data_IF_134417415421
#
_entry.id   IF_134417415421
#
_cell.length_a   1.000
_cell.length_b   1.000
_cell.length_c   1.000
_cell.angle_alpha   90.00
_cell.angle_beta   90.00
_cell.angle_gamma   90.00
#
_symmetry.space_group_name_H-M   'P 1'
#
loop_
_entity.id
_entity.type
_entity.pdbx_description
1 polymer ?
#
# COMPACT_ATOMS: atom_id res chain seq x y z
N UNK A 1 -22.14 16.98 9.26
CA UNK A 1 -21.39 17.19 8.31
C UNK A 1 -22.03 17.55 7.02
N UNK A 2 -21.42 19.15 6.68
CA UNK A 2 -22.52 19.55 5.64
C UNK A 2 -21.16 19.51 4.30
N UNK A 3 -21.64 18.17 3.67
CA UNK A 3 -20.92 17.99 2.39
C UNK A 3 -20.78 18.91 1.11
N UNK A 4 -21.74 19.87 0.55
CA UNK A 4 -21.99 20.35 0.43
C UNK A 4 -21.17 21.80 -0.10
N UNK A 5 -20.14 22.19 1.16
CA UNK A 5 -19.09 23.17 0.50
C UNK A 5 -18.13 22.88 0.08
N UNK A 6 -17.43 21.68 0.53
CA UNK A 6 -16.36 20.95 -0.30
C UNK A 6 -16.86 20.79 -1.64
N UNK A 7 -17.88 19.96 -2.36
CA UNK A 7 -18.04 20.10 -3.94
C UNK A 7 -18.07 21.14 -4.37
N UNK A 8 -18.49 22.63 -3.78
CA UNK A 8 -18.59 23.80 -4.13
C UNK A 8 -16.84 24.37 -4.58
N UNK A 9 -16.15 24.16 -3.52
CA UNK A 9 -14.73 24.51 -4.01
C UNK A 9 -14.15 23.82 -4.94
N UNK A 10 -14.20 22.59 -5.21
CA UNK A 10 -13.63 21.92 -6.00
C UNK A 10 -14.36 21.79 -7.04
N UNK A 11 -15.69 22.56 -7.59
CA UNK A 11 -16.58 22.29 -8.89
C UNK A 11 -15.44 22.72 -9.86
N UNK A 12 -14.99 22.02 -10.31
CA UNK A 12 -14.53 22.17 -11.85
C UNK A 12 -12.97 21.43 -11.71
N UNK A 13 -12.27 21.58 -10.84
CA UNK A 13 -10.96 20.61 -10.59
C UNK A 13 -10.91 19.15 -10.78
N UNK A 14 -9.68 18.98 -11.18
CA UNK A 14 -9.63 17.23 -10.95
C UNK A 14 -8.46 17.18 -10.23
N UNK A 15 -8.45 16.27 -9.25
CA UNK A 15 -7.20 16.13 -7.88
C UNK A 15 -6.82 14.28 -8.29
N UNK A 16 -5.56 14.53 -7.97
CA UNK A 16 -5.45 13.05 -7.91
C UNK A 16 -6.20 12.67 -6.69
N UNK A 17 -6.21 11.08 -6.55
CA UNK A 17 -6.68 10.33 -5.67
C UNK A 17 -5.66 9.42 -4.69
N UNK A 18 -5.81 9.76 -3.15
CA UNK A 18 -5.04 9.35 -2.21
C UNK A 18 -5.18 8.30 -1.95
N UNK A 19 -4.10 7.19 -1.92
CA UNK A 19 -4.19 6.13 -1.53
C UNK A 19 -2.78 5.68 -0.64
N UNK A 20 -3.20 3.93 0.08
CA UNK A 20 -2.35 3.83 0.63
C UNK A 20 -1.56 2.61 0.52
N UNK A 21 -0.50 2.28 0.48
CA UNK A 21 0.45 1.03 0.18
C UNK A 21 0.79 0.31 1.50
N UNK A 22 0.80 -1.15 2.12
CA UNK A 22 1.66 -1.27 3.09
C UNK A 22 2.04 -2.46 2.81
N UNK A 23 3.93 -2.30 3.38
CA UNK A 23 4.49 -3.25 3.41
C UNK A 23 4.19 -3.63 5.11
N UNK A 24 3.84 -5.20 4.72
CA UNK A 24 4.09 -5.54 5.62
C UNK A 24 4.98 -6.71 6.17
N UNK A 25 6.02 -6.11 7.09
CA UNK A 25 7.10 -7.52 7.58
C UNK A 25 6.49 -8.04 8.14
N UNK A 26 6.62 -9.77 7.98
CA UNK A 26 5.97 -10.74 8.83
C UNK A 26 7.24 -11.87 8.33
N UNK A 27 7.61 -12.44 9.32
CA UNK A 27 8.71 -14.44 8.98
C UNK A 27 9.64 -13.95 8.27
N UNK A 28 9.80 -12.69 8.45
CA UNK A 28 11.28 -12.83 7.83
C UNK A 28 11.24 -12.51 6.08
N UNK A 29 9.56 -11.98 6.15
CA UNK A 29 9.57 -11.47 4.34
C UNK A 29 8.55 -10.11 4.30
N UNK A 30 7.66 -10.13 3.48
CA UNK A 30 7.01 -9.10 3.12
C UNK A 30 5.55 -10.30 2.32
N UNK A 31 4.60 -9.27 2.62
CA UNK A 31 3.26 -9.80 2.29
C UNK A 31 2.63 -8.93 1.23
N UNK A 32 2.57 -9.79 0.14
CA UNK A 32 1.78 -9.89 -1.44
C UNK A 32 0.34 -10.42 -1.15
N UNK A 33 -0.39 -9.72 -2.09
CA UNK A 33 -1.68 -9.90 -2.38
C UNK A 33 -1.49 -10.47 -3.89
N UNK A 34 -2.31 -10.99 -4.33
CA UNK A 34 -2.19 -11.26 -5.86
C UNK A 34 -4.34 -10.63 -6.13
N UNK A 35 -4.10 -9.52 -7.13
CA UNK A 35 -5.58 -8.63 -7.45
C UNK A 35 -6.46 -9.90 -8.16
N UNK A 36 -7.50 -9.78 -7.71
CA UNK A 36 -8.70 -9.95 -7.80
C UNK A 36 -9.23 -9.12 -10.08
N UNK A 37 -9.11 -7.77 -9.41
CA UNK A 37 -9.20 -6.44 -10.80
C UNK A 37 -8.49 -6.08 -10.89
N UNK A 38 -8.34 -5.64 -12.45
CA UNK A 38 -7.05 -5.39 -13.09
C UNK A 38 -6.71 -4.08 -12.22
N UNK A 39 -5.41 -3.45 -12.53
CA UNK A 39 -4.43 -4.20 -13.53
C UNK A 39 -4.42 -5.53 -12.38
N UNK A 40 -3.84 -6.81 -12.95
CA UNK A 40 -4.19 -7.92 -12.51
C UNK A 40 -2.28 -8.11 -12.28
N UNK A 41 -2.00 -9.19 -11.48
CA UNK A 41 -0.79 -9.15 -10.89
C UNK A 41 -0.81 -9.35 -9.47
N UNK A 42 0.52 -9.73 -8.55
CA UNK A 42 0.76 -9.26 -7.36
C UNK A 42 0.77 -8.04 -6.63
N UNK A 43 0.67 -7.79 -6.06
CA UNK A 43 0.57 -6.14 -5.24
C UNK A 43 0.98 -6.01 -3.98
N UNK A 44 1.26 -5.01 -3.42
CA UNK A 44 1.76 -4.34 -2.08
C UNK A 44 0.40 -4.52 -1.46
N UNK A 45 -0.44 -4.98 -0.64
CA UNK A 45 -1.54 -4.50 0.09
C UNK A 45 -2.15 -2.42 0.09
N UNK A 46 -3.17 -2.43 -0.45
CA UNK A 46 -3.46 -1.30 -0.13
C UNK A 46 -5.06 -0.81 -1.22
N UNK A 47 -4.73 1.00 -0.81
CA UNK A 47 -6.08 1.07 -1.42
C UNK A 47 -6.99 2.80 -1.83
N UNK A 48 -7.45 2.91 -1.87
CA UNK A 48 -8.27 4.02 -1.69
C UNK A 48 -8.29 4.59 0.04
N UNK A 49 -7.92 5.67 0.19
CA UNK A 49 -8.27 6.36 1.26
C UNK A 49 -9.68 7.23 1.02
N UNK A 50 -10.42 6.14 2.31
CA UNK A 50 -11.91 7.09 2.65
C UNK A 50 -12.12 8.42 3.25
N UNK A 51 -13.31 9.11 2.03
CA UNK A 51 -13.40 10.67 3.31
C UNK A 51 -13.26 10.42 4.41
N UNK A 52 -12.52 11.77 4.83
CA UNK A 52 -12.49 11.72 6.65
C UNK A 52 -11.76 10.80 7.33
N UNK A 53 -11.10 9.61 6.45
CA UNK A 53 -10.01 8.78 6.98
C UNK A 53 -8.51 9.37 7.40
N UNK A 54 -7.88 9.36 8.21
CA UNK A 54 -6.62 9.53 8.17
C UNK A 54 -6.00 8.63 7.18
N UNK A 55 -4.18 8.92 6.76
CA UNK A 55 -4.11 8.06 6.26
C UNK A 55 -3.77 6.43 7.30
N UNK A 56 -2.83 6.91 7.98
CA UNK A 56 -2.67 5.71 9.24
C UNK A 56 -3.91 4.88 9.14
N UNK A 57 -5.12 5.38 9.13
CA UNK A 57 -6.39 4.53 9.72
C UNK A 57 -6.66 3.76 8.51
N UNK A 58 -6.43 4.15 6.99
CA UNK A 58 -6.42 3.94 5.92
C UNK A 58 -5.74 2.51 5.92
N UNK A 59 -4.31 2.75 6.20
CA UNK A 59 -3.32 1.46 6.03
C UNK A 59 -4.19 0.63 7.27
N UNK A 60 -4.03 0.84 8.35
CA UNK A 60 -4.72 -0.52 9.20
C UNK A 60 -5.79 -1.34 8.69
N UNK A 61 -6.56 -0.33 8.16
CA UNK A 61 -7.79 -1.14 7.80
C UNK A 61 -7.89 -1.89 6.38
N UNK A 62 -6.52 -1.18 5.27
CA UNK A 62 -6.90 -1.86 4.11
C UNK A 62 -6.13 -3.20 4.55
N UNK A 63 -5.25 -3.40 5.30
CA UNK A 63 -3.97 -4.57 5.58
C UNK A 63 -4.70 -5.28 6.44
N UNK A 64 -6.13 -4.91 6.80
CA UNK A 64 -6.93 -5.98 7.46
C UNK A 64 -8.00 -6.62 6.22
N UNK A 65 -8.69 -5.65 5.69
CA UNK A 65 -9.28 -5.99 4.84
C UNK A 65 -8.83 -7.18 3.87
N UNK A 66 -7.66 -6.78 3.12
CA UNK A 66 -7.01 -7.79 2.19
C UNK A 66 -6.37 -9.28 2.84
N UNK A 67 -5.90 -8.96 3.97
CA UNK A 67 -4.89 -10.07 3.72
C UNK A 67 -5.16 -10.68 5.43
N UNK A 68 -6.20 -9.77 6.22
CA UNK A 68 -6.39 -10.32 7.95
C UNK A 68 -5.62 -9.96 8.94
N UNK A 69 -4.84 -9.47 8.69
CA UNK A 69 -3.91 -9.17 9.78
C UNK A 69 -4.20 -7.98 10.43
N UNK A 70 -3.70 -8.03 11.60
CA UNK A 70 -3.47 -6.66 12.55
C UNK A 70 -2.21 -6.35 12.56
N UNK A 71 -1.76 -4.92 11.70
CA UNK A 71 -0.89 -4.93 11.29
C UNK A 71 -0.45 -3.31 12.58
N UNK A 72 0.97 -3.02 12.88
CA UNK A 72 1.25 -2.01 14.14
C UNK A 72 2.36 -1.67 12.62
N UNK A 73 1.71 0.32 12.47
CA UNK A 73 2.40 0.86 11.40
C UNK A 73 3.70 1.29 12.26
N UNK A 74 5.06 1.55 11.50
CA UNK A 74 6.57 1.59 12.01
C UNK A 74 6.80 2.62 11.26
N UNK A 75 6.38 2.95 10.21
CA UNK A 75 6.85 4.48 9.59
C UNK A 75 6.33 4.54 7.98
N UNK A 76 6.21 6.05 8.13
CA UNK A 76 5.95 6.52 6.12
C UNK A 76 7.39 6.51 5.67
N UNK A 77 7.16 5.45 4.59
CA UNK A 77 8.47 5.27 3.72
C UNK A 77 8.67 6.32 2.76
N UNK A 78 7.01 6.78 1.39
CA UNK A 78 7.64 7.69 0.84
C UNK A 78 5.89 7.66 0.38
N UNK A 79 5.81 8.36 -0.79
CA UNK A 79 4.75 8.84 -1.13
C UNK A 79 5.22 8.83 -2.65
N UNK A 80 4.64 7.69 -3.55
CA UNK A 80 4.72 7.55 -5.13
C UNK A 80 3.41 8.27 -5.86
N UNK A 81 3.98 9.58 -6.71
CA UNK A 81 2.75 10.31 -7.10
C UNK A 81 2.75 10.46 -9.01
N UNK A 82 3.77 9.53 -9.52
CA UNK A 82 3.60 9.65 -11.12
C UNK A 82 2.14 9.85 -11.31
N UNK A 83 1.38 10.27 -12.32
CA UNK A 83 0.40 10.63 -12.93
C UNK A 83 0.50 9.47 -13.94
N UNK A 84 1.58 8.19 -14.49
CA UNK A 84 1.37 7.39 -15.02
C UNK A 84 1.27 5.79 -13.91
N UNK A 85 1.77 5.68 -12.91
CA UNK A 85 1.76 4.79 -11.97
C UNK A 85 0.54 3.79 -12.29
N UNK A 86 -0.53 4.52 -12.14
CA UNK A 86 -1.50 3.73 -12.22
C UNK A 86 -2.14 3.52 -12.91
N UNK A 87 -2.67 2.77 -14.32
CA UNK A 87 -3.58 3.38 -15.15
C UNK A 87 -5.03 2.99 -15.08
N UNK A 88 -5.94 3.60 -14.32
CA UNK A 88 -7.00 3.58 -13.92
C UNK A 88 -7.21 5.16 -13.89
N UNK A 89 -6.43 5.95 -12.66
CA UNK A 89 -6.73 7.37 -12.59
C UNK A 89 -5.16 8.33 -12.02
N UNK A 90 -4.89 9.37 -12.21
CA UNK A 90 -3.90 9.70 -11.48
C UNK A 90 -3.97 9.47 -9.64
N UNK A 91 -3.51 8.66 -9.22
CA UNK A 91 -3.21 8.33 -7.37
C UNK A 91 -2.23 8.82 -7.01
N UNK A 92 -1.88 9.49 -5.62
CA UNK A 92 -1.06 9.41 -4.66
C UNK A 92 -0.87 8.43 -3.83
N UNK A 93 -0.07 7.75 -3.59
CA UNK A 93 0.25 6.55 -2.86
C UNK A 93 1.44 6.82 -1.49
N UNK A 94 0.81 6.77 -0.82
CA UNK A 94 1.56 7.01 0.91
C UNK A 94 1.70 5.68 1.35
N UNK A 95 2.80 5.52 1.24
CA UNK A 95 3.80 3.84 1.62
C UNK A 95 4.19 3.60 3.42
N UNK A 96 3.63 2.81 3.71
CA UNK A 96 3.80 2.40 5.23
C UNK A 96 4.44 1.09 5.14
N UNK A 97 5.59 1.29 6.54
CA UNK A 97 6.28 -0.04 7.05
C UNK A 97 5.72 -0.40 8.13
N UNK A 98 5.05 -1.59 7.84
CA UNK A 98 4.15 -2.50 9.44
C UNK A 98 4.58 -3.53 9.75
N UNK A 99 4.23 -3.98 10.43
CA UNK A 99 4.85 -5.33 11.61
C UNK A 99 3.45 -6.02 11.79
N UNK A 100 3.35 -7.02 11.50
CA UNK A 100 2.29 -8.46 11.88
C UNK A 100 3.02 -9.57 12.14
N UNK A 101 1.97 -10.54 13.12
CA UNK A 101 2.29 -11.47 13.44
C UNK A 101 1.48 -12.33 12.84
N UNK A 102 0.92 -13.83 13.34
CA UNK A 102 -0.16 -14.56 12.82
C UNK A 102 0.20 -15.28 11.44
N UNK A 103 -1.49 -15.38 10.74
CA UNK A 103 -1.00 -16.13 9.45
C UNK A 103 -2.18 -15.34 8.66
N UNK A 104 -1.45 -14.72 7.76
CA UNK A 104 -2.48 -14.22 6.45
C UNK A 104 -3.12 -14.73 5.47
N UNK A 105 -4.08 -14.56 5.26
CA UNK A 105 -5.38 -14.92 4.74
C UNK A 105 -5.96 -13.91 3.50
N UNK A 106 -6.24 -14.58 2.16
CA UNK A 106 -6.77 -13.60 1.07
C UNK A 106 -8.06 -13.46 1.71
N UNK A 107 -8.54 -12.23 1.82
CA UNK A 107 -9.64 -11.50 1.52
C UNK A 107 -10.33 -10.56 0.85
N UNK A 108 -11.56 -9.65 0.74
CA UNK A 108 -12.09 -9.18 -0.28
C UNK A 108 -11.14 -8.86 -1.39
N UNK A 109 -10.80 -7.96 -1.71
CA UNK A 109 -10.28 -7.95 -3.67
C UNK A 109 -9.29 -8.65 -3.80
N UNK A 110 -8.56 -9.69 -2.45
CA UNK A 110 -7.17 -10.52 -2.54
C UNK A 110 -7.56 -11.91 -3.43
N UNK A 111 -7.33 -12.67 -4.31
CA UNK A 111 -7.54 -14.27 -4.80
C UNK A 111 -6.64 -15.06 -3.92
N UNK A 112 -5.47 -14.36 -4.01
CA UNK A 112 -4.06 -15.24 -2.84
C UNK A 112 -3.40 -13.95 -2.31
N UNK A 113 -2.52 -14.72 -1.30
CA UNK A 113 -1.89 -13.88 -0.21
C UNK A 113 -0.48 -14.81 0.32
N UNK A 114 0.04 -14.29 0.25
CA UNK A 114 1.80 -14.77 0.28
C UNK A 114 2.72 -14.01 0.85
N UNK A 115 4.16 -14.76 1.38
CA UNK A 115 4.83 -14.12 1.96
C UNK A 115 6.17 -13.91 1.16
N UNK A 116 7.03 -13.19 0.51
CA UNK A 116 8.16 -13.27 -0.24
C UNK A 116 9.16 -12.44 0.36
N UNK A 117 10.39 -12.91 -0.10
CA UNK A 117 11.55 -11.86 -0.51
C UNK A 117 12.07 -11.60 -1.24
N UNK A 118 13.24 -10.99 -1.28
CA UNK A 118 13.35 -10.03 -2.46
C UNK A 118 14.21 -10.97 -3.03
N UNK A 119 14.30 -12.01 -3.26
CA UNK A 119 14.99 -13.38 -4.35
C UNK A 119 13.49 -13.74 -5.01
N UNK A 120 12.36 -13.88 -4.42
CA UNK A 120 10.94 -14.78 -4.66
C UNK A 120 10.29 -14.12 -5.04
N UNK A 121 10.19 -12.78 -5.47
CA UNK A 121 9.06 -11.48 -5.77
C UNK A 121 8.51 -12.45 -6.90
N UNK A 122 7.20 -12.17 -7.12
CA UNK A 122 6.37 -12.14 -8.34
C UNK A 122 6.19 -11.16 -8.90
N UNK A 123 5.32 -10.94 -10.48
CA UNK A 123 5.28 -10.10 -11.25
C UNK A 123 4.51 -9.41 -10.72
N UNK A 124 4.73 -7.91 -10.44
CA UNK A 124 4.21 -6.90 -9.60
C UNK A 124 3.18 -5.92 -10.49
N UNK A 125 2.20 -5.49 -10.03
CA UNK A 125 1.12 -4.71 -11.04
C UNK A 125 1.84 -3.06 -10.41
N UNK A 126 1.31 -2.00 -11.34
CA UNK A 126 1.08 -0.65 -10.64
C UNK A 126 3.12 -0.50 -10.59
N UNK A 127 3.57 0.70 -10.07
CA UNK A 127 4.41 0.43 -9.70
C UNK A 127 5.11 0.10 -8.80
N UNK A 128 4.76 -0.80 -7.85
CA UNK A 128 4.70 -1.42 -6.95
C UNK A 128 6.85 -2.45 -6.51
N UNK A 129 7.02 -3.08 -8.22
CA UNK A 129 8.26 -2.78 -8.84
C UNK A 129 8.92 -2.21 -8.02
N UNK A 130 8.76 -0.39 -8.97
CA UNK A 130 10.33 0.34 -7.92
C UNK A 130 9.85 0.57 -6.16
N UNK A 131 8.91 0.56 -5.75
CA UNK A 131 8.55 0.66 -4.29
C UNK A 131 9.23 -0.52 -3.76
N UNK A 132 9.26 -1.12 -3.95
CA UNK A 132 10.04 -2.49 -3.07
C UNK A 132 11.40 -2.88 -3.08
N UNK A 133 11.79 -2.23 -4.94
CA UNK A 133 13.07 -1.79 -4.95
C UNK A 133 13.64 -0.85 -4.12
N UNK A 134 12.73 0.40 -3.80
CA UNK A 134 13.46 1.28 -3.00
C UNK A 134 13.84 0.91 -1.17
N UNK A 135 12.17 -0.40 -1.02
CA UNK A 135 12.29 -0.42 -0.13
C UNK A 135 13.69 -1.40 0.43
N UNK A 136 13.88 -2.59 -0.33
CA UNK A 136 14.99 -3.60 -0.36
C UNK A 136 16.22 -2.77 -0.37
N UNK A 137 16.20 -1.65 -1.59
CA UNK A 137 17.73 -1.10 -1.36
C UNK A 137 17.80 -0.18 0.23
N UNK A 138 16.87 0.78 0.54
CA UNK A 138 16.86 1.44 2.08
C UNK A 138 17.33 0.59 3.23
N UNK A 139 17.00 -1.05 3.18
CA UNK A 139 16.88 -2.02 4.35
C UNK A 139 18.63 -2.14 3.95
N UNK A 140 18.95 -2.32 3.08
CA UNK A 140 20.85 -2.98 2.46
C UNK A 140 21.77 -1.53 2.95
N UNK A 141 21.04 -0.19 2.51
CA UNK A 141 21.82 0.93 2.51
C UNK A 141 22.24 1.25 4.40
N UNK A 142 21.17 1.06 4.95
CA UNK A 142 20.80 1.08 6.51
C UNK A 142 21.12 0.16 7.21
N UNK A 143 21.54 -0.94 6.44
CA UNK A 143 21.86 -2.03 7.45
C UNK A 143 20.96 -2.57 8.46
N UNK A 144 21.38 -2.20 10.38
CA UNK A 144 20.56 -2.42 11.43
C UNK A 144 19.49 -1.13 11.06
N UNK A 145 19.79 -0.18 10.88
CA UNK A 145 19.51 1.35 11.30
C UNK A 145 17.86 1.52 10.59
N UNK A 146 16.88 1.95 11.56
CA UNK A 146 15.77 2.56 10.99
C UNK A 146 15.57 2.72 9.62
N UNK A 147 14.70 2.28 8.69
CA UNK A 147 14.75 2.82 7.29
C UNK A 147 13.51 4.00 7.37
N UNK A 148 12.88 4.54 8.44
CA UNK A 148 11.92 5.13 8.75
C UNK A 148 12.97 6.82 8.97
N UNK A 149 12.17 7.58 8.46
CA UNK A 149 12.89 8.82 8.66
C UNK A 149 12.27 9.77 10.07
#
# INVERSE_FOLDING_TARGET
>A
MNSSHNDSFLAGRRNPVPTVDIIIEIDGGIVLIKRRNPPFGWAIPGGFVDYGETLEAAAVREAKEETGLDVTLRCQMHSYSDPGRDPRLHTISTVFIAQAGGTPHADDDAVEVGIFTRDNLPTLAFDHAEILDDYFNRLRELGNLPICF
#
